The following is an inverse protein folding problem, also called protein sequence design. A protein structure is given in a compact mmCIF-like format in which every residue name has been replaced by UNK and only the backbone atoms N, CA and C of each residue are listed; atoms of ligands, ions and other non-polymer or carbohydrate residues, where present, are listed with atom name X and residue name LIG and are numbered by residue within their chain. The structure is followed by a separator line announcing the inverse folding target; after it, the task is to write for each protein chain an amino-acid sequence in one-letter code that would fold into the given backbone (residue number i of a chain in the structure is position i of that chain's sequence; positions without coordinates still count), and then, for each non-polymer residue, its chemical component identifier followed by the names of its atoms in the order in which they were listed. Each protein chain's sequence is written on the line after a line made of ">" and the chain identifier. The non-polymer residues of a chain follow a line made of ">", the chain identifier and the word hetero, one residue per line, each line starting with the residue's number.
data_IF_968214477902
#
_entry.id   IF_968214477902
#
_cell.length_a   1.000
_cell.length_b   1.000
_cell.length_c   1.000
_cell.angle_alpha   90.00
_cell.angle_beta   90.00
_cell.angle_gamma   90.00
#
_symmetry.space_group_name_H-M   'P 1'
#
loop_
_entity.id
_entity.type
_entity.pdbx_description
1 polymer ?
#
# COMPACT_ATOMS: atom_id res chain seq x y z
N UNK A 1 11.52 -6.65 -2.14
CA UNK A 1 10.11 -7.95 -1.88
C UNK A 1 9.95 -8.07 0.14
N UNK A 2 8.84 -8.00 0.26
CA UNK A 2 7.93 -7.96 1.63
C UNK A 2 8.48 -9.64 2.28
N UNK A 3 7.86 -10.42 1.58
CA UNK A 3 7.61 -11.96 2.06
C UNK A 3 8.80 -12.73 1.52
N UNK A 4 10.31 -13.20 1.43
CA UNK A 4 11.12 -13.83 1.04
C UNK A 4 10.92 -15.33 0.88
N UNK A 5 10.54 -15.46 2.67
CA UNK A 5 10.68 -17.26 2.73
C UNK A 5 8.92 -17.62 2.27
N UNK A 6 7.91 -16.90 2.58
CA UNK A 6 6.92 -17.60 1.38
C UNK A 6 6.88 -17.75 0.25
N UNK A 7 7.42 -16.98 -0.80
CA UNK A 7 7.80 -16.87 -1.98
C UNK A 7 8.86 -18.25 -2.33
N UNK A 8 10.06 -18.40 -1.46
CA UNK A 8 10.27 -19.59 -1.67
C UNK A 8 9.83 -21.12 -1.03
N UNK A 9 8.93 -20.83 -0.46
CA UNK A 9 8.09 -22.35 0.07
C UNK A 9 6.65 -22.33 -0.83
N UNK A 10 6.44 -21.03 -2.14
CA UNK A 10 5.65 -21.34 -2.63
C UNK A 10 4.24 -20.75 -2.32
N UNK A 11 4.40 -19.97 -1.70
CA UNK A 11 2.80 -19.52 -0.82
C UNK A 11 2.99 -17.96 -1.79
N UNK A 12 1.43 -18.12 -2.05
CA UNK A 12 1.02 -17.01 -3.20
C UNK A 12 0.93 -15.64 -2.32
N UNK A 13 0.75 -15.67 -0.77
CA UNK A 13 0.35 -14.34 -0.07
C UNK A 13 0.62 -14.32 1.44
N UNK A 14 0.68 -15.43 2.11
CA UNK A 14 0.80 -15.70 3.48
C UNK A 14 2.54 -15.69 3.78
N UNK A 15 3.41 -15.63 5.10
CA UNK A 15 4.23 -15.60 5.66
C UNK A 15 4.16 -17.18 5.53
N UNK A 16 5.42 -17.53 6.11
CA UNK A 16 5.49 -18.98 7.34
C UNK A 16 4.69 -19.44 7.98
N UNK A 17 4.22 -18.13 9.12
CA UNK A 17 3.15 -18.13 10.25
C UNK A 17 2.07 -18.75 9.65
N UNK A 18 1.82 -18.09 8.25
CA UNK A 18 0.37 -18.37 8.10
C UNK A 18 -0.65 -16.97 7.83
N UNK A 19 0.44 -16.06 8.14
CA UNK A 19 -0.06 -14.66 8.07
C UNK A 19 0.02 -13.73 6.93
N UNK A 20 -1.28 -13.30 6.63
CA UNK A 20 -1.18 -12.20 5.72
C UNK A 20 -0.48 -10.60 6.19
N UNK A 21 0.60 -10.91 5.38
CA UNK A 21 1.49 -9.40 5.56
C UNK A 21 1.14 -7.81 5.62
N UNK A 22 -0.34 -8.26 4.68
CA UNK A 22 -1.27 -6.90 4.22
C UNK A 22 -2.25 -6.68 5.31
N UNK A 23 -2.73 -7.86 6.32
CA UNK A 23 -3.20 -7.36 7.44
C UNK A 23 -2.72 -7.12 8.74
N UNK A 24 -1.58 -6.78 8.61
CA UNK A 24 -0.73 -6.92 10.25
C UNK A 24 -0.36 -5.18 10.19
N UNK A 25 -0.44 -4.25 9.44
CA UNK A 25 0.35 -2.84 9.15
C UNK A 25 -0.13 -1.89 10.92
N UNK A 26 -1.76 -2.04 10.82
CA UNK A 26 -2.15 -1.39 12.23
C UNK A 26 -1.83 -1.93 13.41
N UNK A 27 -1.31 -3.20 13.18
CA UNK A 27 -0.71 -3.84 14.76
C UNK A 27 0.49 -4.74 14.59
N UNK A 28 1.98 -4.41 14.48
CA UNK A 28 3.03 -5.10 14.26
C UNK A 28 3.75 -5.71 15.22
N UNK A 29 4.33 -7.00 15.08
CA UNK A 29 4.90 -7.43 16.07
C UNK A 29 6.56 -8.13 15.52
N UNK A 30 7.68 -7.36 16.17
CA UNK A 30 8.72 -7.91 16.10
C UNK A 30 9.13 -9.34 15.89
N UNK A 31 8.44 -10.14 16.52
CA UNK A 31 8.82 -11.52 16.15
C UNK A 31 7.70 -12.46 15.74
N UNK A 32 6.82 -11.53 15.19
CA UNK A 32 5.63 -12.93 14.57
C UNK A 32 5.70 -12.16 12.76
N UNK A 33 6.00 -10.80 12.60
CA UNK A 33 5.86 -9.90 11.33
C UNK A 33 6.91 -9.05 11.55
N UNK A 34 8.32 -9.47 11.68
CA UNK A 34 9.67 -8.84 11.66
C UNK A 34 9.65 -8.19 10.49
N UNK A 35 9.42 -8.50 9.16
CA UNK A 35 9.61 -7.67 7.76
C UNK A 35 8.39 -6.83 7.92
N UNK A 36 7.08 -6.72 8.44
CA UNK A 36 6.37 -5.72 8.67
C UNK A 36 6.87 -4.23 9.51
N UNK A 37 7.15 -4.99 10.29
CA UNK A 37 7.36 -4.46 11.87
C UNK A 37 8.64 -3.31 11.46
N UNK A 38 10.10 -4.20 10.62
CA UNK A 38 11.28 -3.13 10.24
C UNK A 38 10.49 -2.48 9.49
N UNK A 39 9.84 -2.44 8.31
CA UNK A 39 9.58 -1.55 7.33
C UNK A 39 8.78 -0.40 7.80
N UNK A 40 7.55 -0.73 8.64
CA UNK A 40 6.90 0.44 9.46
C UNK A 40 7.83 1.15 9.78
N UNK A 41 8.40 0.71 10.58
CA UNK A 41 9.52 1.59 11.86
C UNK A 41 10.56 2.65 10.95
N UNK A 42 11.02 2.07 10.10
CA UNK A 42 11.88 2.57 8.55
C UNK A 42 11.29 3.60 7.99
N UNK A 43 10.04 3.75 7.43
CA UNK A 43 9.16 4.38 6.99
C UNK A 43 8.60 5.36 7.64
N UNK A 44 8.31 5.33 9.47
CA UNK A 44 8.19 6.54 10.24
C UNK A 44 9.08 7.31 10.98
N UNK A 45 10.73 6.48 10.45
CA UNK A 45 11.64 7.59 11.36
C UNK A 45 12.09 8.28 9.56
N UNK A 46 11.74 8.67 8.26
CA UNK A 46 11.73 9.17 7.64
C UNK A 46 10.66 9.78 6.93
N UNK A 47 9.45 10.20 7.72
CA UNK A 47 8.31 10.25 7.64
C UNK A 47 8.41 11.77 6.66
N UNK A 48 9.45 12.62 7.67
CA UNK A 48 9.31 13.51 7.16
C UNK A 48 9.99 14.20 5.46
N UNK A 49 10.23 12.93 5.03
CA UNK A 49 11.83 13.62 3.62
C UNK A 49 10.45 12.15 2.62
N UNK A 50 9.26 11.38 3.45
CA UNK A 50 8.77 10.33 2.69
C UNK A 50 7.12 11.80 1.80
N UNK A 51 7.21 11.79 0.49
CA UNK A 51 6.44 12.23 -0.27
C UNK A 51 5.85 11.14 -1.27
N UNK A 52 6.01 10.34 -1.18
CA UNK A 52 4.87 9.07 -1.83
C UNK A 52 5.80 7.31 -1.65
N UNK A 53 4.49 6.52 -1.21
CA UNK A 53 4.77 5.09 -1.26
C UNK A 53 3.75 4.72 -2.35
N UNK A 54 4.42 3.22 -2.68
CA UNK A 54 4.16 2.41 -3.90
C UNK A 54 3.99 1.49 -3.25
N UNK A 55 2.80 1.00 -2.45
CA UNK A 55 2.89 -0.85 -2.31
C UNK A 55 2.47 -1.67 -3.65
N UNK A 56 3.65 -2.50 -4.27
CA UNK A 56 3.70 -2.87 -5.44
C UNK A 56 2.88 -4.45 -5.41
N UNK A 57 1.39 -4.82 -5.91
CA UNK A 57 0.49 -5.89 -6.04
C UNK A 57 0.10 -6.17 -7.26
N UNK A 58 -0.27 -7.61 -7.21
CA UNK A 58 -1.08 -8.01 -8.74
C UNK A 58 -2.47 -7.98 -8.34
N UNK A 59 -3.11 -8.35 -9.41
CA UNK A 59 -4.88 -7.86 -9.24
C UNK A 59 -5.15 -9.01 -9.70
N UNK A 60 -6.33 -9.84 -9.11
CA UNK A 60 -6.80 -11.14 -10.12
C UNK A 60 -7.53 -11.02 -10.86
N UNK A 61 -8.66 -10.06 -10.69
CA UNK A 61 -9.16 -10.13 -11.92
C UNK A 61 -9.31 -8.78 -12.51
N UNK A 62 -8.45 -7.83 -12.14
CA UNK A 62 -8.12 -6.30 -13.07
C UNK A 62 -6.85 -6.25 -13.93
N UNK A 63 -7.36 -6.18 -15.39
CA UNK A 63 -5.60 -5.68 -16.43
C UNK A 63 -5.51 -4.14 -15.80
N UNK A 64 -4.06 -4.27 -16.58
CA UNK A 64 -4.01 -2.29 -15.94
C UNK A 64 -3.31 -1.98 -15.05
N UNK A 65 -2.29 -1.32 -15.15
CA UNK A 65 -1.94 -0.51 -14.36
C UNK A 65 -3.14 0.73 -13.47
N UNK A 66 -3.20 0.58 -12.13
CA UNK A 66 -4.52 1.75 -11.58
C UNK A 66 -4.09 1.66 -9.94
N UNK A 67 -4.61 2.73 -9.13
CA UNK A 67 -4.04 2.54 -7.68
C UNK A 67 -5.42 2.41 -6.81
N UNK A 68 -5.53 1.76 -5.92
CA UNK A 68 -6.28 2.16 -4.62
C UNK A 68 -5.34 3.34 -3.87
N UNK A 69 -5.89 4.08 -3.61
CA UNK A 69 -6.08 5.64 -2.68
C UNK A 69 -6.30 5.42 -1.74
N UNK A 70 -6.14 6.85 -0.97
CA UNK A 70 -6.97 7.27 0.78
C UNK A 70 -7.88 7.84 -0.30
N UNK A 71 -8.62 8.97 1.09
CA UNK A 71 -9.73 10.01 0.47
C UNK A 71 -9.98 10.59 2.02
N UNK A 72 -9.90 11.71 1.73
CA UNK A 72 -10.19 12.77 2.72
C UNK A 72 -11.47 13.51 1.95
N UNK A 73 -12.66 13.76 2.83
CA UNK A 73 -13.75 14.70 2.28
C UNK A 73 -13.10 16.53 2.31
N UNK A 74 -12.30 16.53 3.31
CA UNK A 74 -11.43 17.89 3.10
C UNK A 74 -10.20 18.36 1.82
N UNK A 75 -10.64 17.25 1.35
CA UNK A 75 -8.93 17.56 0.76
C UNK A 75 -8.93 16.28 -0.63
N UNK A 76 -10.01 16.52 -1.42
CA UNK A 76 -10.14 15.41 -2.36
C UNK A 76 -8.90 15.39 -3.78
N UNK A 77 -8.69 16.81 -3.58
CA UNK A 77 -7.84 17.16 -5.08
C UNK A 77 -6.51 16.06 -4.69
N UNK A 78 -6.29 16.64 -3.48
CA UNK A 78 -4.26 16.08 -3.43
C UNK A 78 -4.25 14.39 -3.62
N UNK A 79 -5.53 13.81 -2.95
CA UNK A 79 -5.43 12.49 -3.26
C UNK A 79 -5.56 12.24 -4.79
N UNK A 80 -6.20 12.90 -5.80
CA UNK A 80 -6.25 12.24 -7.25
C UNK A 80 -5.26 13.29 -7.98
N UNK A 81 -4.56 14.15 -7.34
CA UNK A 81 -3.71 14.75 -8.13
C UNK A 81 -2.40 13.57 -9.01
N UNK A 82 -2.09 12.84 -8.01
CA UNK A 82 -0.71 12.35 -8.21
C UNK A 82 -1.44 10.84 -9.61
N UNK A 83 -2.25 10.34 -9.37
CA UNK A 83 -2.73 9.46 -10.15
C UNK A 83 -3.36 9.92 -11.68
N UNK A 84 -3.75 11.22 -11.07
CA UNK A 84 -4.51 11.94 -12.36
C UNK A 84 -2.82 12.30 -13.35
N UNK A 85 -2.04 12.74 -12.65
CA UNK A 85 -1.26 13.36 -13.86
C UNK A 85 -0.27 11.87 -14.06
N UNK A 86 0.08 10.76 -13.49
CA UNK A 86 0.29 9.18 -13.95
C UNK A 86 -0.72 8.77 -15.22
N UNK A 87 -1.84 9.23 -15.02
CA UNK A 87 -2.81 8.71 -16.35
C UNK A 87 -2.63 9.62 -17.49
N UNK A 88 -1.87 10.87 -17.79
CA UNK A 88 -1.62 11.37 -18.22
C UNK A 88 -0.38 11.23 -19.00
N UNK A 89 1.20 10.86 -18.72
CA UNK A 89 2.21 10.45 -19.29
C UNK A 89 2.30 8.79 -18.97
N UNK A 90 1.43 8.18 -18.82
CA UNK A 90 1.51 6.85 -19.17
C UNK A 90 -0.01 5.97 -20.03
N UNK A 91 -0.24 6.11 -20.87
CA UNK A 91 -1.11 5.14 -21.23
C UNK A 91 -1.81 3.76 -20.95
N UNK A 92 -1.00 2.79 -20.05
CA UNK A 92 -1.18 1.66 -19.64
C UNK A 92 -1.64 1.73 -18.26
N UNK A 93 -1.60 3.27 -17.82
CA UNK A 93 -2.00 3.51 -16.63
C UNK A 93 -3.71 3.52 -16.69
N UNK A 94 -4.38 3.09 -16.10
CA UNK A 94 -6.23 3.05 -16.25
C UNK A 94 -6.69 3.60 -14.90
N UNK A 95 -6.85 5.07 -15.03
CA UNK A 95 -7.55 5.69 -13.70
C UNK A 95 -9.06 5.87 -13.15
N UNK A 96 -9.83 4.80 -14.40
CA UNK A 96 -11.42 4.65 -14.30
C UNK A 96 -10.65 2.97 -13.43
N UNK A 97 -9.99 2.84 -13.15
CA UNK A 97 -10.15 1.24 -12.45
C UNK A 97 -9.55 1.97 -10.63
N UNK A 98 -9.36 3.06 -11.01
CA UNK A 98 -8.95 3.16 -9.31
C UNK A 98 -9.97 3.64 -8.56
N UNK A 99 -9.33 3.73 -7.20
CA UNK A 99 -10.49 3.47 -6.05
C UNK A 99 -9.94 4.21 -4.76
N UNK A 100 -10.35 5.23 -4.61
CA UNK A 100 -10.05 6.27 -3.52
C UNK A 100 -10.82 5.89 -1.74
N UNK A 101 -11.83 5.19 -1.66
CA UNK A 101 -12.68 4.55 -0.81
C UNK A 101 -12.71 3.10 -0.35
N UNK A 102 -12.74 2.94 0.66
CA UNK A 102 -12.92 1.32 1.29
C UNK A 102 -11.28 1.22 1.48
N UNK A 103 -11.38 -0.12 2.03
CA UNK A 103 -10.57 -0.96 2.06
C UNK A 103 -9.86 -1.45 3.79
N UNK A 104 -9.34 -2.43 4.19
CA UNK A 104 -8.92 -3.05 4.93
C UNK A 104 -8.16 -2.20 5.59
N UNK A 105 -8.61 -1.96 7.31
CA UNK A 105 -8.03 -0.65 7.74
C UNK A 105 -6.75 -1.65 8.13
N UNK A 106 -6.03 -2.28 8.37
CA UNK A 106 -4.80 -3.27 8.63
C UNK A 106 -3.97 -3.01 7.66
N UNK A 107 -4.67 -3.48 6.26
CA UNK A 107 -3.33 -2.81 4.98
C UNK A 107 -2.77 -2.03 5.62
N UNK A 108 -1.46 -1.82 4.32
CA UNK A 108 -0.07 -1.19 4.03
C UNK A 108 -0.67 0.27 4.12
N UNK A 109 -1.81 0.68 2.70
CA UNK A 109 -2.55 1.94 2.93
C UNK A 109 -3.07 2.44 3.75
N UNK A 110 -3.59 1.71 4.38
CA UNK A 110 -4.77 2.42 5.08
C UNK A 110 -4.31 2.95 6.52
N UNK A 111 -3.37 1.56 7.10
CA UNK A 111 -2.65 1.91 8.63
C UNK A 111 -1.74 2.96 8.33
N UNK A 112 -0.63 3.09 7.36
CA UNK A 112 0.43 4.38 7.28
C UNK A 112 -0.34 5.70 7.08
N UNK A 113 -1.63 5.55 6.42
CA UNK A 113 -2.30 6.77 6.05
C UNK A 113 -2.84 7.32 7.34
N UNK A 114 -3.13 6.37 8.11
CA UNK A 114 -3.96 6.59 9.53
C UNK A 114 -3.33 7.00 10.75
N UNK A 115 -1.83 6.64 10.24
CA UNK A 115 -0.74 7.14 11.12
C UNK A 115 0.15 8.11 10.59
N UNK A 116 0.43 8.41 10.03
CA UNK A 116 1.36 9.07 9.41
C UNK A 116 1.10 10.72 8.26
N UNK A 117 -0.63 10.38 7.76
CA UNK A 117 -0.94 11.66 7.41
C UNK A 117 -0.52 11.77 5.88
N UNK A 118 0.49 10.95 5.69
CA UNK A 118 0.99 11.04 4.39
C UNK A 118 -0.21 10.38 2.70
N UNK A 119 -0.91 11.94 2.07
CA UNK A 119 -1.65 11.66 1.49
C UNK A 119 -1.31 10.34 -0.14
N UNK A 120 0.22 10.63 -0.32
CA UNK A 120 0.38 9.57 -1.87
C UNK A 120 1.01 8.44 -1.18
N UNK A 121 -0.33 7.07 -0.70
CA UNK A 121 0.07 6.24 -0.30
C UNK A 121 -0.92 5.42 -1.10
N UNK A 122 -0.26 4.64 -1.85
CA UNK A 122 -0.67 3.98 -3.19
C UNK A 122 -0.75 2.23 -2.86
N UNK A 123 -1.50 1.42 -3.32
CA UNK A 123 -1.89 -0.04 -3.62
C UNK A 123 -1.86 -0.36 -5.54
N UNK A 124 -0.88 -0.53 -6.01
CA UNK A 124 -0.51 -0.67 -7.49
C UNK A 124 -1.27 -1.68 -7.91
#
# INVERSE_FOLDING_TARGET
>A
MVNPDGVIHGNTRAELTGIDPNRVWKKTSKNVTPSIHHIKKQIQKTKEETCLILDLHSHSKKLGCFFYGNYSQSDVKSFRLFPSTVCQEDIRFCYKNCRFRGGNDSSARKALFNELGIPNIFTV
#
